data_IF_092682153140
#
_entry.id   IF_092682153140
#
_cell.length_a   1.000
_cell.length_b   1.000
_cell.length_c   1.000
_cell.angle_alpha   90.00
_cell.angle_beta   90.00
_cell.angle_gamma   90.00
#
_symmetry.space_group_name_H-M   'P 1'
#
loop_
_entity.id
_entity.type
_entity.pdbx_description
1 polymer ?
#
# COMPACT_ATOMS: atom_id res chain seq x y z
N UNK A 1 -13.48 -2.36 9.54
CA UNK A 1 -12.36 -0.84 9.67
C UNK A 1 -11.70 -1.42 10.86
N UNK A 2 -10.39 -1.76 10.95
CA UNK A 2 -9.78 -1.76 12.29
C UNK A 2 -8.99 -0.14 12.62
N UNK A 3 -8.83 0.26 13.72
CA UNK A 3 -8.00 1.48 13.91
C UNK A 3 -6.35 0.80 14.07
N UNK A 4 -6.22 2.37 13.84
CA UNK A 4 -4.79 2.11 13.10
C UNK A 4 -3.59 1.94 14.84
N UNK A 5 -4.73 2.00 16.09
CA UNK A 5 -4.19 1.91 17.44
C UNK A 5 -3.54 0.32 17.74
N UNK A 6 -2.95 0.45 19.07
CA UNK A 6 -2.27 -0.62 19.22
C UNK A 6 -3.53 -1.69 19.24
N UNK A 7 -4.76 -1.75 19.65
CA UNK A 7 -5.79 -2.30 20.03
C UNK A 7 -6.55 -2.86 18.76
N UNK A 8 -6.18 -2.45 17.34
CA UNK A 8 -6.37 -2.80 16.10
C UNK A 8 -5.69 -3.22 15.76
N UNK A 9 -4.29 -3.15 15.63
CA UNK A 9 -3.15 -3.87 15.39
C UNK A 9 -3.24 -5.10 16.10
N UNK A 10 -3.38 -5.71 17.40
CA UNK A 10 -3.71 -6.47 18.28
C UNK A 10 -4.52 -7.69 17.58
N UNK A 11 -5.89 -6.87 16.95
CA UNK A 11 -7.31 -7.71 16.54
C UNK A 11 -6.66 -8.15 15.13
N UNK A 12 -5.48 -7.33 14.02
CA UNK A 12 -5.03 -7.98 13.14
C UNK A 12 -4.49 -9.10 13.06
N UNK A 13 -3.24 -9.29 13.99
CA UNK A 13 -2.48 -10.45 14.40
C UNK A 13 -3.51 -11.67 14.82
N UNK A 14 -4.53 -11.71 15.69
CA UNK A 14 -5.67 -12.50 16.22
C UNK A 14 -5.93 -12.94 15.25
N UNK A 15 -6.61 -12.11 14.33
CA UNK A 15 -7.43 -12.64 13.09
C UNK A 15 -6.27 -13.57 11.46
N UNK A 16 -5.37 -12.99 11.52
CA UNK A 16 -4.29 -14.02 10.66
C UNK A 16 -3.82 -15.15 11.78
N UNK A 17 -3.16 -14.75 13.51
CA UNK A 17 -3.39 -16.35 14.04
C UNK A 17 -4.74 -17.56 13.84
N UNK A 18 -6.01 -16.62 13.81
CA UNK A 18 -6.48 -17.64 13.34
C UNK A 18 -7.17 -18.29 12.51
N UNK A 19 -6.36 -18.06 10.99
CA UNK A 19 -6.50 -18.14 9.85
C UNK A 19 -7.54 -17.14 8.97
N UNK A 20 -7.77 -16.06 9.40
CA UNK A 20 -8.77 -15.52 9.21
C UNK A 20 -7.88 -14.63 8.00
N UNK A 21 -8.56 -13.41 7.15
CA UNK A 21 -8.09 -12.68 6.32
C UNK A 21 -8.23 -11.39 6.27
N UNK A 22 -6.92 -10.47 6.26
CA UNK A 22 -6.80 -9.28 6.84
C UNK A 22 -6.44 -8.77 5.38
N UNK A 23 -7.43 -7.33 5.08
CA UNK A 23 -7.28 -6.46 3.92
C UNK A 23 -6.36 -5.19 4.48
N UNK A 24 -5.22 -4.87 3.45
CA UNK A 24 -4.44 -3.64 3.90
C UNK A 24 -4.58 -2.81 2.55
N UNK A 25 -4.70 -1.30 2.45
CA UNK A 25 -4.16 -0.57 1.38
C UNK A 25 -2.97 0.12 1.30
N UNK A 26 -2.16 -0.51 0.50
CA UNK A 26 -0.35 -0.56 1.21
C UNK A 26 -0.05 1.04 0.26
N UNK A 27 -0.71 1.78 -0.97
CA UNK A 27 -0.58 2.94 -1.27
C UNK A 27 -0.52 3.99 -0.64
N UNK A 28 -1.50 3.80 0.45
CA UNK A 28 -1.75 5.03 0.71
C UNK A 28 -0.51 6.31 1.86
N UNK A 29 -0.82 7.11 1.97
CA UNK A 29 0.10 7.76 2.89
C UNK A 29 0.56 7.57 4.09
N UNK A 30 1.06 6.82 4.49
CA UNK A 30 0.52 6.65 6.22
C UNK A 30 1.09 7.69 6.96
N UNK A 31 0.36 7.87 8.35
CA UNK A 31 1.28 8.76 9.40
C UNK A 31 2.83 8.42 9.78
N UNK A 32 3.24 7.41 9.69
CA UNK A 32 4.72 6.83 10.28
C UNK A 32 5.24 5.29 9.06
N UNK A 33 6.54 5.34 8.54
CA UNK A 33 6.78 4.62 7.99
C UNK A 33 8.13 4.96 7.36
N UNK A 34 8.98 4.12 6.32
CA UNK A 34 10.01 4.48 6.31
C UNK A 34 10.03 4.97 4.62
N UNK A 35 10.78 5.34 3.93
CA UNK A 35 10.76 5.65 2.71
C UNK A 35 11.51 4.49 1.52
N UNK A 36 10.87 4.17 0.68
CA UNK A 36 11.03 3.39 0.03
C UNK A 36 10.55 3.27 -1.46
N UNK A 37 11.10 2.77 -2.56
CA UNK A 37 10.34 3.51 -3.70
C UNK A 37 9.56 2.84 -4.02
N UNK A 38 8.93 3.58 -5.03
CA UNK A 38 7.27 3.46 -5.78
C UNK A 38 7.77 4.20 -7.14
N UNK A 39 7.43 3.33 -8.36
CA UNK A 39 7.16 3.83 -9.61
C UNK A 39 8.65 5.13 -9.91
N UNK A 40 9.57 4.51 -9.08
CA UNK A 40 11.25 4.97 -8.81
C UNK A 40 11.80 6.31 -8.12
N UNK A 41 10.25 6.57 -7.48
CA UNK A 41 10.62 7.68 -6.54
C UNK A 41 10.45 7.45 -5.03
N UNK A 42 10.94 8.03 -3.77
CA UNK A 42 10.88 7.73 -2.56
C UNK A 42 9.19 7.88 -1.93
N UNK A 43 8.50 7.30 -1.74
CA UNK A 43 7.23 7.06 -1.15
C UNK A 43 7.29 6.59 0.18
N UNK A 44 6.44 7.37 1.39
CA UNK A 44 6.52 6.80 2.48
C UNK A 44 5.87 5.54 2.56
N UNK A 45 6.28 4.82 3.61
CA UNK A 45 5.49 3.18 3.38
C UNK A 45 5.16 2.95 4.41
N UNK A 46 3.93 2.18 5.32
CA UNK A 46 3.59 1.52 6.23
C UNK A 46 4.54 0.36 6.29
N UNK A 47 4.92 0.29 7.76
CA UNK A 47 5.45 -1.25 7.95
C UNK A 47 4.68 -2.16 8.19
N UNK A 48 3.52 -2.44 8.57
CA UNK A 48 2.70 -2.52 8.94
C UNK A 48 2.52 -4.35 8.07
N UNK A 49 2.42 -4.41 6.87
CA UNK A 49 2.10 -5.66 6.04
C UNK A 49 3.31 -6.67 6.31
N UNK A 50 4.59 -5.96 6.28
CA UNK A 50 6.05 -6.86 6.56
C UNK A 50 6.21 -7.31 7.85
N UNK A 51 5.77 -6.40 8.98
CA UNK A 51 5.64 -6.84 10.59
C UNK A 51 4.17 -7.79 11.20
N UNK A 52 3.07 -8.11 10.18
CA UNK A 52 2.18 -8.84 10.05
C UNK A 52 2.30 -10.04 9.65
N UNK A 53 3.14 -10.05 8.43
CA UNK A 53 3.39 -11.03 8.00
C UNK A 53 4.91 -11.66 8.28
N UNK A 54 6.06 -11.22 9.08
CA UNK A 54 7.00 -11.99 10.07
C UNK A 54 6.42 -12.56 10.97
N UNK A 55 5.49 -11.74 11.81
CA UNK A 55 4.80 -12.66 12.94
C UNK A 55 4.01 -13.59 12.73
N UNK A 56 3.24 -13.71 11.65
CA UNK A 56 1.76 -14.76 12.12
C UNK A 56 2.84 -15.94 10.55
N UNK A 57 3.74 -15.73 9.45
CA UNK A 57 3.92 -16.75 8.32
C UNK A 57 2.64 -16.08 7.47
N UNK A 58 1.55 -15.13 7.37
CA UNK A 58 0.76 -15.39 6.52
C UNK A 58 1.21 -14.94 5.06
N UNK A 59 0.41 -15.83 4.09
CA UNK A 59 0.88 -15.17 2.73
C UNK A 59 -0.24 -14.29 2.12
N UNK A 60 0.61 -13.21 1.30
CA UNK A 60 0.11 -11.80 1.23
C UNK A 60 -0.14 -12.48 -0.53
N UNK A 61 -1.19 -11.63 -0.93
CA UNK A 61 -1.86 -11.87 -2.22
C UNK A 61 -2.72 -10.31 -2.76
N UNK A 62 -1.92 -10.07 -3.84
CA UNK A 62 -2.70 -8.91 -4.54
C UNK A 62 -3.33 -8.67 -4.51
N UNK A 63 -4.72 -7.96 -4.78
CA UNK A 63 -6.07 -8.24 -5.43
C UNK A 63 -6.26 -6.06 -5.68
N UNK A 64 -7.10 -6.83 -7.18
CA UNK A 64 -7.43 -5.32 -7.30
C UNK A 64 -8.91 -5.37 -8.14
N UNK A 65 -9.42 -4.16 -8.32
CA UNK A 65 -10.60 -4.21 -9.04
C UNK A 65 -10.62 -3.54 -10.78
N UNK A 66 -10.72 -4.40 -11.87
CA UNK A 66 -10.72 -4.05 -12.57
C UNK A 66 -12.25 -3.51 -13.57
N UNK A 67 -12.07 -2.38 -13.67
CA UNK A 67 -13.47 -2.08 -14.31
C UNK A 67 -13.56 -2.89 -15.46
N UNK A 68 -14.94 -3.55 -16.04
CA UNK A 68 -14.61 -3.89 -17.31
C UNK A 68 -15.63 -3.09 -18.28
N UNK A 69 -14.99 -3.21 -19.68
CA UNK A 69 -15.92 -2.44 -20.96
C UNK A 69 -17.21 -2.17 -21.14
N UNK A 70 -17.99 -1.27 -21.68
CA UNK A 70 -19.36 -1.56 -21.80
C UNK A 70 -20.13 -1.42 -20.67
N UNK A 71 -19.64 -1.02 -19.60
CA UNK A 71 -20.63 -1.30 -18.57
C UNK A 71 -20.50 -2.16 -17.51
N UNK A 72 -19.89 -2.97 -18.16
CA UNK A 72 -20.39 -4.71 -17.71
C UNK A 72 -19.53 -5.01 -16.16
N UNK A 73 -19.42 -4.50 -15.63
CA UNK A 73 -19.31 -4.36 -14.34
C UNK A 73 -18.04 -4.15 -13.86
N UNK A 74 -17.31 -5.37 -12.87
CA UNK A 74 -15.82 -5.52 -12.60
C UNK A 74 -15.38 -6.46 -12.31
N UNK A 75 -14.31 -7.10 -12.51
CA UNK A 75 -13.67 -8.26 -12.20
C UNK A 75 -12.60 -7.97 -10.85
N UNK A 76 -12.59 -8.72 -10.33
CA UNK A 76 -11.93 -9.10 -9.29
C UNK A 76 -10.50 -9.77 -9.62
N UNK A 77 -9.42 -9.15 -9.35
CA UNK A 77 -8.19 -9.87 -9.85
C UNK A 77 -6.90 -9.91 -8.74
N UNK A 78 -6.81 -11.53 -8.41
CA UNK A 78 -5.71 -11.30 -7.63
C UNK A 78 -4.23 -11.87 -8.02
N UNK A 79 -3.13 -11.68 -7.59
CA UNK A 79 -1.74 -11.73 -8.14
C UNK A 79 -0.96 -12.10 -7.28
N UNK A 80 0.04 -13.03 -7.40
CA UNK A 80 1.27 -13.31 -6.39
C UNK A 80 2.12 -12.16 -6.19
N UNK A 81 2.53 -11.77 -4.73
CA UNK A 81 3.21 -10.73 -4.72
C UNK A 81 4.50 -11.01 -5.26
N UNK A 82 5.74 -9.80 -5.37
CA UNK A 82 7.09 -10.42 -5.78
C UNK A 82 7.76 -10.69 -4.47
N UNK A 83 8.46 -11.84 -4.89
CA UNK A 83 9.12 -12.47 -3.40
C UNK A 83 9.97 -11.56 -2.67
N UNK A 84 10.17 -10.22 -2.61
CA UNK A 84 10.93 -9.08 -2.19
C UNK A 84 9.38 -9.40 -0.61
N UNK A 85 8.69 -9.09 -0.69
CA UNK A 85 7.66 -8.92 0.08
C UNK A 85 7.99 -9.96 1.59
N UNK A 86 8.51 -10.98 1.10
CA UNK A 86 9.11 -12.23 2.33
C UNK A 86 10.21 -11.71 2.86
N UNK A 87 11.43 -10.99 2.60
CA UNK A 87 12.28 -10.19 2.81
C UNK A 87 12.46 -10.12 4.62
N UNK A 88 13.72 -10.81 5.06
CA UNK A 88 13.99 -10.37 6.51
C UNK A 88 14.15 -8.92 6.86
N UNK A 89 14.84 -8.51 5.27
CA UNK A 89 15.04 -6.97 5.95
C UNK A 89 13.48 -6.06 5.74
N UNK A 90 13.57 -4.98 6.76
CA UNK A 90 12.55 -4.69 6.28
C UNK A 90 12.16 -3.81 5.68
N UNK A 91 13.20 -3.01 4.89
CA UNK A 91 13.04 -2.05 3.90
C UNK A 91 13.09 -2.54 2.77
N UNK A 92 13.82 -4.39 2.39
CA UNK A 92 13.73 -5.00 1.57
C UNK A 92 12.12 -5.04 0.76
N UNK A 93 11.34 -5.79 2.47
CA UNK A 93 10.23 -6.13 2.26
C UNK A 93 9.14 -5.28 1.56
N UNK A 94 9.51 -4.29 2.37
CA UNK A 94 8.50 -2.48 2.29
C UNK A 94 8.28 -2.20 0.83
N UNK A 95 9.63 -2.18 0.44
CA UNK A 95 9.99 -2.08 -1.18
C UNK A 95 9.51 -3.21 -2.10
N UNK A 96 9.43 -4.66 -2.00
CA UNK A 96 8.56 -5.44 -2.60
C UNK A 96 7.03 -5.13 -2.38
N UNK A 97 6.44 -4.88 -1.15
CA UNK A 97 5.39 -4.45 -1.48
C UNK A 97 4.55 -3.37 -2.22
N UNK A 98 5.25 -1.98 -2.25
CA UNK A 98 5.39 -1.44 -3.77
C UNK A 98 5.51 -1.72 -4.79
N UNK A 99 6.70 -2.69 -5.15
CA UNK A 99 6.78 -3.07 -6.46
C UNK A 99 6.02 -4.19 -6.79
N UNK A 100 5.05 -4.71 -6.05
CA UNK A 100 3.36 -5.50 -6.24
C UNK A 100 2.42 -4.92 -6.84
N UNK A 101 2.61 -3.42 -6.01
CA UNK A 101 1.78 -2.24 -6.32
C UNK A 101 1.51 -2.28 -7.60
N UNK A 102 3.15 -1.68 -7.84
CA UNK A 102 2.99 -0.81 -9.37
C UNK A 102 3.18 -2.18 -10.32
N UNK A 103 3.18 -4.04 -10.29
CA UNK A 103 2.60 -4.71 -11.00
C UNK A 103 1.19 -4.48 -11.83
N UNK A 104 0.56 -4.47 -10.34
CA UNK A 104 -1.21 -4.74 -10.48
C UNK A 104 -1.12 -3.30 -11.48
N UNK A 105 -0.42 -1.97 -11.01
CA UNK A 105 -0.84 -0.65 -11.54
C UNK A 105 -0.26 -0.64 -13.08
N UNK A 106 0.56 -1.79 -13.80
CA UNK A 106 1.08 -1.82 -14.86
C UNK A 106 -0.06 -2.70 -15.46
N UNK A 107 -0.79 -3.33 -15.27
CA UNK A 107 -2.36 -4.35 -15.74
C UNK A 107 -3.01 -3.15 -16.56
N UNK A 108 -3.50 -1.88 -15.36
CA UNK A 108 -4.58 -1.17 -15.41
C UNK A 108 -4.34 0.03 -15.29
N UNK A 109 -3.37 0.93 -16.14
CA UNK A 109 -2.37 2.13 -15.32
C UNK A 109 -3.55 3.65 -15.33
N UNK A 110 -4.92 3.20 -16.53
CA UNK A 110 -5.58 3.86 -16.63
C UNK A 110 -6.92 4.15 -15.75
N UNK A 111 -6.72 3.05 -14.66
CA UNK A 111 -7.87 2.84 -13.59
C UNK A 111 -6.91 3.11 -12.43
N UNK A 112 -6.01 3.22 -12.30
CA UNK A 112 -5.13 3.18 -10.92
C UNK A 112 -5.61 4.98 -10.71
N UNK A 113 -5.29 5.14 -9.59
CA UNK A 113 -5.83 6.61 -8.85
C UNK A 113 -5.12 8.00 -8.62
N UNK A 114 -4.53 8.11 -9.67
CA UNK A 114 -3.30 8.86 -9.96
C UNK A 114 -3.81 10.49 -9.59
N UNK A 115 -4.84 10.64 -8.67
CA UNK A 115 -4.98 11.88 -8.27
C UNK A 115 -4.62 11.80 -6.48
N UNK A 116 -4.73 10.78 -6.07
CA UNK A 116 -4.20 10.49 -4.93
C UNK A 116 -2.99 11.20 -4.88
N UNK A 117 -2.13 12.52 -3.72
CA UNK A 117 -1.04 12.35 -3.75
C UNK A 117 0.09 11.67 -2.91
N UNK A 118 0.34 10.24 -3.47
CA UNK A 118 1.02 8.79 -2.73
C UNK A 118 2.26 10.00 -2.68
N UNK A 119 3.42 10.81 -3.01
CA UNK A 119 4.44 11.43 -2.80
C UNK A 119 4.30 12.96 -2.39
N UNK A 120 2.69 12.69 -1.42
CA UNK A 120 2.69 14.11 -0.58
C UNK A 120 3.97 14.04 0.23
N UNK A 121 4.12 13.14 1.01
CA UNK A 121 5.75 13.11 2.05
C UNK A 121 6.29 13.21 1.22
N UNK A 122 7.80 14.01 1.12
CA UNK A 122 8.80 13.51 0.85
C UNK A 122 10.04 13.24 1.77
N UNK A 123 11.52 12.50 1.37
CA UNK A 123 13.02 12.54 1.98
C UNK A 123 13.16 13.91 2.42
N UNK A 124 13.97 14.32 3.67
CA UNK A 124 14.55 15.16 3.96
C UNK A 124 15.42 15.54 3.21
N UNK A 125 15.33 17.29 2.44
CA UNK A 125 15.94 17.72 1.14
C UNK A 125 15.64 17.46 -0.40
N UNK A 126 14.58 16.53 -0.70
CA UNK A 126 13.81 16.23 -1.78
C UNK A 126 12.67 17.47 -2.14
N UNK A 127 12.74 18.10 -3.27
CA UNK A 127 11.71 19.01 -3.64
C UNK A 127 10.63 18.13 -4.03
N UNK A 128 9.74 19.12 -3.75
CA UNK A 128 7.84 18.42 -3.51
C UNK A 128 7.68 17.90 -5.00
N UNK A 129 6.88 17.14 -5.43
CA UNK A 129 6.69 16.56 -6.58
C UNK A 129 4.94 17.63 -6.86
N UNK A 130 4.40 17.93 -6.06
CA UNK A 130 3.05 18.54 -6.27
C UNK A 130 3.23 19.41 -5.68
N UNK A 131 2.67 20.15 -7.29
CA UNK A 131 2.07 22.21 -6.77
C UNK A 131 0.88 22.36 -5.68
N UNK A 132 1.25 23.22 -4.83
CA UNK A 132 -0.04 23.36 -3.90
C UNK A 132 -0.77 24.39 -4.02
N UNK A 133 -0.36 25.12 -5.53
CA UNK A 133 -1.07 26.51 -5.73
C UNK A 133 -2.54 26.51 -5.67
N UNK A 134 -3.30 26.88 -5.00
CA UNK A 134 -4.39 27.24 -5.22
C UNK A 134 -5.35 26.19 -4.30
N UNK A 135 -5.15 25.81 -3.03
CA UNK A 135 -6.71 25.76 -2.48
C UNK A 135 -6.17 25.48 -0.84
N UNK A 136 -6.83 26.20 -0.05
CA UNK A 136 -6.54 26.05 1.28
C UNK A 136 -7.63 25.73 1.97
N UNK A 137 -7.95 24.08 1.70
CA UNK A 137 -8.92 23.38 2.25
C UNK A 137 -8.21 23.62 4.14
N UNK A 138 -9.18 24.69 4.76
CA UNK A 138 -9.02 24.41 5.89
C UNK A 138 -10.44 23.66 6.54
N UNK A 139 -9.70 22.76 7.71
CA UNK A 139 -10.37 21.65 7.96
C UNK A 139 -11.35 22.71 9.01
N UNK A 140 -12.22 22.10 8.96
CA UNK A 140 -13.24 23.34 10.50
C UNK A 140 -13.40 21.63 11.16
#
# INVERSE_FOLDING_TARGET
LVPTTRKGITRLYRCLDAGGLVTILPDQVPETGDFVPFFGEPALTDRLISRLQRKTGARIVCCFLKRLPANNGFAVCFREPVADVYAADSLVAMAGVNKSVEACVREIPAQYQWEYKRFRERPSGKLRIYNYEGNSWTHH
#
